data_IF_518694143330
#
_entry.id   IF_518694143330
#
_cell.length_a   1.000
_cell.length_b   1.000
_cell.length_c   1.000
_cell.angle_alpha   90.00
_cell.angle_beta   90.00
_cell.angle_gamma   90.00
#
_symmetry.space_group_name_H-M   'P 1'
#
loop_
_entity.id
_entity.type
_entity.pdbx_description
1 polymer ?
#
# COMPACT_ATOMS: atom_id res chain seq x y z
N UNK A 1 -22.44 -21.85 -11.50
CA UNK A 1 -22.70 -22.96 -10.80
C UNK A 1 -21.73 -22.02 -9.37
N UNK A 2 -22.63 -21.62 -8.38
CA UNK A 2 -21.97 -20.74 -7.71
C UNK A 2 -21.56 -22.04 -6.54
N UNK A 3 -20.59 -22.37 -6.12
CA UNK A 3 -20.47 -22.93 -5.12
C UNK A 3 -20.73 -22.36 -3.74
N UNK A 4 -21.51 -22.63 -2.90
CA UNK A 4 -21.67 -22.32 -1.76
C UNK A 4 -20.51 -21.55 -1.13
N UNK A 5 -20.08 -20.72 -0.37
CA UNK A 5 -19.28 -20.64 0.57
C UNK A 5 -19.41 -21.29 2.05
N UNK A 6 -18.67 -22.46 2.49
CA UNK A 6 -19.16 -23.21 3.51
C UNK A 6 -18.75 -22.30 4.73
N UNK A 7 -18.59 -22.96 5.76
CA UNK A 7 -18.45 -21.98 7.28
C UNK A 7 -16.88 -22.17 7.66
N UNK A 8 -16.30 -23.45 7.34
CA UNK A 8 -14.89 -23.18 7.17
C UNK A 8 -14.14 -22.55 6.35
N UNK A 9 -14.73 -21.98 5.23
CA UNK A 9 -13.89 -20.80 4.08
C UNK A 9 -13.99 -20.08 5.28
N UNK A 10 -15.16 -19.16 5.73
CA UNK A 10 -15.86 -18.36 6.58
C UNK A 10 -14.84 -18.35 7.98
N UNK A 11 -14.04 -19.62 8.58
CA UNK A 11 -13.63 -19.13 9.61
C UNK A 11 -11.94 -19.34 8.89
N UNK A 12 -11.01 -19.88 8.13
CA UNK A 12 -10.41 -19.70 7.50
C UNK A 12 -10.03 -18.27 6.59
N UNK A 13 -11.17 -17.62 6.03
CA UNK A 13 -10.96 -16.16 5.83
C UNK A 13 -10.60 -15.19 7.29
N UNK A 14 -11.68 -15.19 8.10
CA UNK A 14 -11.53 -14.38 9.56
C UNK A 14 -9.91 -14.99 10.22
N UNK A 15 -9.60 -16.31 10.40
CA UNK A 15 -8.39 -16.29 10.55
C UNK A 15 -7.33 -15.27 9.90
N UNK A 16 -7.38 -15.66 8.76
CA UNK A 16 -5.99 -15.67 7.98
C UNK A 16 -5.99 -13.78 7.51
N UNK A 17 -7.14 -13.35 8.14
CA UNK A 17 -7.40 -12.12 7.29
C UNK A 17 -7.87 -11.39 6.28
N UNK A 18 -8.75 -12.72 5.57
CA UNK A 18 -9.09 -12.37 4.47
C UNK A 18 -10.49 -11.70 4.10
N UNK A 19 -11.10 -11.53 5.41
CA UNK A 19 -12.35 -10.92 5.02
C UNK A 19 -11.86 -9.27 5.09
N UNK A 20 -12.60 -8.68 3.93
CA UNK A 20 -13.25 -7.21 3.32
C UNK A 20 -12.51 -6.29 5.02
N UNK A 21 -11.47 -5.57 3.79
CA UNK A 21 -10.74 -4.85 4.88
C UNK A 21 -11.87 -3.60 5.39
N UNK A 22 -12.44 -3.48 6.14
CA UNK A 22 -13.81 -2.14 6.20
C UNK A 22 -12.78 -1.57 7.38
N UNK A 23 -12.96 -0.51 6.77
CA UNK A 23 -12.35 0.48 7.91
C UNK A 23 -13.00 1.80 7.08
N UNK A 24 -13.59 2.84 8.14
CA UNK A 24 -14.60 3.98 8.06
C UNK A 24 -13.59 5.48 7.96
N UNK A 25 -12.37 4.97 8.51
CA UNK A 25 -11.48 6.53 8.90
C UNK A 25 -9.86 5.69 8.62
N UNK A 26 -9.02 6.68 8.26
CA UNK A 26 -7.69 6.44 7.41
C UNK A 26 -7.07 6.96 8.35
N UNK A 27 -5.61 6.84 9.67
CA UNK A 27 -5.02 7.43 10.24
C UNK A 27 -3.46 6.90 9.72
N UNK A 28 -2.84 8.29 9.30
CA UNK A 28 -1.19 8.12 8.67
C UNK A 28 -0.59 8.57 9.68
N UNK A 29 0.57 7.94 9.90
CA UNK A 29 1.49 8.47 11.05
C UNK A 29 2.15 9.47 10.61
N UNK A 30 2.71 11.23 11.02
CA UNK A 30 3.16 12.24 10.36
C UNK A 30 4.30 11.93 10.01
N UNK A 31 5.17 10.98 10.66
CA UNK A 31 6.54 10.27 10.93
C UNK A 31 6.93 9.65 9.43
N UNK A 32 5.29 8.75 9.04
CA UNK A 32 5.30 8.32 7.93
C UNK A 32 5.12 9.01 6.45
N UNK A 33 4.13 9.98 6.82
CA UNK A 33 4.17 11.41 5.78
C UNK A 33 5.72 12.06 5.70
N UNK A 34 6.35 12.25 6.61
CA UNK A 34 7.43 13.33 6.32
C UNK A 34 8.84 12.54 5.78
N UNK A 35 8.60 11.25 5.88
CA UNK A 35 9.73 9.98 5.50
C UNK A 35 9.54 10.51 3.88
N UNK A 36 8.01 9.68 3.46
CA UNK A 36 7.37 9.91 1.97
C UNK A 36 7.98 11.24 1.25
N UNK A 37 7.74 12.40 1.65
CA UNK A 37 8.13 13.79 1.48
C UNK A 37 9.27 13.57 1.42
N UNK A 38 10.54 13.19 2.20
CA UNK A 38 12.12 13.25 2.46
C UNK A 38 12.52 12.33 1.36
N UNK A 39 11.99 10.87 1.08
CA UNK A 39 12.68 9.78 -0.22
C UNK A 39 12.31 10.63 -1.15
N UNK A 40 10.88 11.39 -1.56
CA UNK A 40 10.60 11.86 -2.97
C UNK A 40 11.59 13.35 -3.17
N UNK A 41 11.63 13.89 -2.27
CA UNK A 41 12.74 14.65 -2.48
C UNK A 41 14.25 14.19 -2.77
N UNK A 42 14.59 13.29 -2.55
CA UNK A 42 15.56 12.46 -2.60
C UNK A 42 15.74 11.90 -3.98
N UNK A 43 14.78 11.03 -4.26
CA UNK A 43 14.99 10.26 -5.37
C UNK A 43 14.70 11.41 -6.88
N UNK A 44 14.53 12.77 -6.68
CA UNK A 44 13.90 13.39 -8.01
C UNK A 44 14.92 13.40 -8.58
N UNK A 45 15.56 13.41 -10.18
CA UNK A 45 14.13 13.59 -10.88
C UNK A 45 13.53 12.36 -11.49
N UNK A 46 13.63 11.20 -10.73
CA UNK A 46 12.93 9.68 -10.91
C UNK A 46 11.78 10.25 -9.67
N UNK A 47 10.98 9.13 -9.76
CA UNK A 47 9.91 8.62 -9.29
C UNK A 47 10.10 8.00 -8.06
N UNK A 48 9.72 7.79 -7.06
CA UNK A 48 9.76 6.47 -5.90
C UNK A 48 8.58 5.85 -5.47
N UNK A 49 8.61 4.76 -5.28
CA UNK A 49 7.21 4.31 -4.81
C UNK A 49 8.06 3.26 -3.82
N UNK A 50 6.70 2.85 -2.55
CA UNK A 50 6.62 2.08 -1.98
C UNK A 50 5.39 1.49 -1.36
N UNK A 51 5.39 0.44 -0.50
CA UNK A 51 4.18 -0.20 -0.10
C UNK A 51 3.72 0.85 1.28
N UNK A 52 2.55 0.58 1.61
CA UNK A 52 2.06 1.16 3.06
C UNK A 52 2.15 -0.01 4.19
N UNK A 53 2.24 0.22 4.93
CA UNK A 53 2.40 -1.19 5.99
C UNK A 53 1.35 0.24 7.25
N UNK A 54 0.14 -1.09 7.56
CA UNK A 54 -1.17 -0.72 8.18
C UNK A 54 -1.40 -1.28 9.03
N UNK A 55 -2.40 -1.53 10.00
CA UNK A 55 -3.27 -2.51 10.64
C UNK A 55 -4.63 -1.30 11.01
N UNK A 56 -5.54 -2.56 10.84
CA UNK A 56 -7.24 -1.92 11.12
C UNK A 56 -7.47 -2.52 12.54
N UNK A 57 -8.16 -1.50 13.42
CA UNK A 57 -8.70 -2.06 14.66
C UNK A 57 -9.79 -1.10 14.92
N UNK A 58 -10.75 -1.72 15.66
CA UNK A 58 -11.79 -0.72 15.29
C UNK A 58 -12.41 0.34 15.10
N UNK A 59 -12.81 -0.13 13.06
CA UNK A 59 -13.14 0.37 12.14
C UNK A 59 -11.79 0.91 11.53
N UNK A 60 -10.95 1.25 12.20
CA UNK A 60 -9.75 2.20 11.90
C UNK A 60 -8.81 1.86 11.08
N UNK A 61 -8.56 2.47 9.75
CA UNK A 61 -7.16 1.95 9.58
C UNK A 61 -5.89 2.63 10.01
N UNK A 62 -4.90 2.17 10.82
CA UNK A 62 -3.51 3.16 10.70
C UNK A 62 -2.26 3.04 10.15
N UNK A 63 -2.42 4.00 9.87
CA UNK A 63 -0.64 3.52 8.64
C UNK A 63 0.38 4.06 9.08
N UNK A 64 1.43 2.97 9.81
CA UNK A 64 2.28 3.78 10.63
C UNK A 64 3.98 3.07 10.12
N UNK A 65 3.63 2.83 8.63
CA UNK A 65 5.15 2.21 8.34
C UNK A 65 5.32 2.08 7.00
N UNK A 66 6.53 1.92 5.85
CA UNK A 66 6.28 2.32 4.86
C UNK A 66 7.03 0.91 4.42
N UNK A 67 6.77 -0.26 3.87
CA UNK A 67 7.69 -1.64 3.12
C UNK A 67 8.46 -1.22 1.54
N UNK A 68 9.81 -1.70 1.85
CA UNK A 68 10.57 -1.42 0.24
C UNK A 68 10.74 -2.87 -0.01
N UNK A 69 10.62 -2.64 -1.40
CA UNK A 69 10.99 -4.48 -2.16
C UNK A 69 12.22 -3.91 -3.53
N UNK A 70 12.72 -4.53 -4.00
CA UNK A 70 13.25 -4.50 -5.01
C UNK A 70 12.79 -4.11 -6.53
N UNK A 71 12.87 -3.41 -6.97
CA UNK A 71 12.28 -2.22 -7.98
C UNK A 71 12.90 -1.98 -9.23
N UNK A 72 12.26 -0.72 -10.01
CA UNK A 72 12.94 0.32 -10.71
C UNK A 72 12.17 1.37 -10.80
N UNK A 73 12.93 2.45 -11.03
CA UNK A 73 12.46 3.59 -11.00
C UNK A 73 13.01 4.29 -12.12
N UNK A 74 12.57 5.38 -12.82
CA UNK A 74 12.82 6.37 -13.80
C UNK A 74 12.10 7.70 -13.88
N UNK A 75 11.93 8.60 -14.68
CA UNK A 75 11.24 9.95 -14.68
C UNK A 75 9.87 9.96 -15.25
N UNK A 76 9.04 8.56 -15.39
CA UNK A 76 8.05 8.46 -15.83
C UNK A 76 7.03 7.39 -14.96
N UNK A 77 8.20 6.84 -13.97
CA UNK A 77 7.30 5.49 -13.08
C UNK A 77 8.41 4.89 -12.16
N UNK A 78 7.61 4.72 -11.49
CA UNK A 78 8.18 3.59 -10.50
C UNK A 78 7.72 2.03 -10.47
N UNK A 79 8.04 1.26 -10.32
CA UNK A 79 7.74 -0.37 -10.23
C UNK A 79 8.37 -1.22 -8.92
N UNK A 80 7.44 -1.92 -7.98
CA UNK A 80 8.13 -2.74 -7.11
C UNK A 80 7.59 -4.50 -6.73
N UNK A 81 8.47 -4.75 -6.97
CA UNK A 81 8.75 -6.42 -7.17
C UNK A 81 7.42 -6.49 -5.46
N UNK A 82 6.10 -6.72 -5.41
CA UNK A 82 5.21 -7.27 -4.49
C UNK A 82 5.46 -8.44 -4.26
N UNK A 83 5.46 -9.43 -4.99
CA UNK A 83 5.73 -10.72 -4.84
C UNK A 83 6.85 -10.83 -3.62
N UNK A 84 8.11 -10.28 -3.66
CA UNK A 84 9.40 -10.28 -2.83
C UNK A 84 8.64 -9.76 -1.35
N UNK A 85 7.88 -9.20 -0.87
CA UNK A 85 7.12 -8.82 0.30
C UNK A 85 6.97 -10.03 1.26
N UNK A 86 7.56 -9.75 1.79
CA UNK A 86 6.56 -10.71 3.16
C UNK A 86 5.06 -10.43 3.36
N UNK A 87 4.18 -11.54 3.12
CA UNK A 87 3.42 -11.32 3.71
C UNK A 87 2.91 -10.98 5.18
N UNK A 88 3.45 -11.44 5.88
CA UNK A 88 3.46 -11.20 7.48
C UNK A 88 3.65 -9.10 7.49
N UNK A 89 3.57 -8.43 6.34
CA UNK A 89 4.20 -6.81 6.95
C UNK A 89 2.66 -6.26 7.09
N UNK A 90 1.42 -6.71 6.44
CA UNK A 90 0.58 -6.23 6.97
C UNK A 90 0.27 -5.11 5.78
N UNK A 91 0.69 -5.37 4.48
CA UNK A 91 0.55 -4.07 3.66
C UNK A 91 -1.15 -3.88 3.02
N UNK A 92 -1.34 -2.57 3.08
CA UNK A 92 -2.72 -1.88 3.20
C UNK A 92 -2.76 -1.29 1.47
N UNK A 93 -1.58 -0.90 0.99
CA UNK A 93 -2.11 0.07 -0.07
C UNK A 93 -0.34 0.46 -0.26
N UNK A 94 -0.24 1.39 -1.50
CA UNK A 94 0.93 1.94 -2.13
C UNK A 94 0.74 3.73 -2.24
N UNK A 95 2.09 4.20 -2.10
CA UNK A 95 2.21 5.25 -2.29
C UNK A 95 3.27 5.04 -3.31
N UNK A 96 3.53 6.53 -4.38
CA UNK A 96 4.28 6.96 -5.25
C UNK A 96 4.11 8.62 -4.95
N UNK A 97 5.86 9.37 -6.08
CA UNK A 97 5.79 10.29 -6.35
C UNK A 97 5.53 10.95 -7.95
N UNK A 98 5.24 11.79 -7.99
CA UNK A 98 5.32 12.14 -9.35
C UNK A 98 6.35 13.49 -9.20
N UNK A 99 7.49 13.69 -9.74
CA UNK A 99 8.78 14.43 -10.13
C UNK A 99 8.37 16.01 -11.09
N UNK A 100 6.98 15.84 -11.00
CA UNK A 100 6.16 17.44 -11.90
C UNK A 100 5.00 17.72 -10.93
N UNK A 101 4.43 18.74 -11.21
CA UNK A 101 3.87 19.95 -10.50
C UNK A 101 2.47 18.89 -10.50
N UNK A 102 2.15 18.13 -10.81
CA UNK A 102 0.46 17.12 -11.19
C UNK A 102 0.61 16.45 -10.15
N UNK A 103 -0.48 16.60 -8.58
CA UNK A 103 -0.10 15.03 -8.19
C UNK A 103 -1.47 14.07 -8.72
N UNK A 104 -2.46 14.55 -9.79
CA UNK A 104 -3.14 13.70 -10.31
C UNK A 104 -2.62 12.33 -10.42
N UNK A 105 -3.33 11.32 -10.40
CA UNK A 105 -2.68 9.79 -11.22
C UNK A 105 -2.84 10.12 -12.17
N UNK A 106 -1.89 8.77 -12.89
CA UNK A 106 -1.91 9.06 -14.21
C UNK A 106 -2.88 7.87 -14.91
N UNK A 107 -3.37 7.30 -16.14
CA UNK A 107 -3.99 6.38 -16.39
C UNK A 107 -3.46 5.03 -16.10
N UNK A 108 -1.79 4.96 -16.01
CA UNK A 108 -1.50 3.46 -15.59
C UNK A 108 -1.33 3.36 -13.99
N UNK A 109 -1.43 4.54 -13.36
CA UNK A 109 -1.67 4.53 -11.55
C UNK A 109 -3.25 4.04 -11.63
N UNK A 110 -4.15 4.06 -12.31
CA UNK A 110 -5.49 3.80 -11.93
C UNK A 110 -5.93 2.28 -12.66
N UNK A 111 -5.04 1.12 -12.73
CA UNK A 111 -4.72 0.09 -13.53
C UNK A 111 -4.34 -0.65 -13.14
#
# INVERSE_FOLDING_TARGET
>A
MTEKETWMDKIIGHVLGNKDKNFQEILIDREVTDEIIQIARKAHPFEFVAMLEGKIKDETLTIDGLVFSAGETSHQGAVINTFMIPISTGTVGSVHSHPGPSATPSTADLQ
#
